data_IF_739181222179
#
_entry.id   IF_739181222179
#
_cell.length_a   1.000
_cell.length_b   1.000
_cell.length_c   1.000
_cell.angle_alpha   90.00
_cell.angle_beta   90.00
_cell.angle_gamma   90.00
#
_symmetry.space_group_name_H-M   'P 1'
#
loop_
_entity.id
_entity.type
_entity.pdbx_description
1 polymer ?
#
# COMPACT_ATOMS: atom_id res chain seq x y z
N UNK A 1 -32.02 -4.26 3.76
CA UNK A 1 -30.49 -4.87 2.61
C UNK A 1 -29.45 -2.86 3.22
N UNK A 2 -28.21 -2.87 3.73
CA UNK A 2 -28.23 -2.30 4.82
C UNK A 2 -27.20 -1.13 3.88
N UNK A 3 -26.86 0.11 4.59
CA UNK A 3 -26.18 1.17 3.86
C UNK A 3 -24.68 0.52 3.62
N UNK A 4 -23.71 -0.13 3.63
CA UNK A 4 -22.69 -0.28 3.71
C UNK A 4 -22.37 -1.44 2.46
N UNK A 5 -23.40 -1.82 2.18
CA UNK A 5 -23.59 -2.61 0.69
C UNK A 5 -23.60 -1.00 -0.37
N UNK A 6 -24.55 -0.64 -0.17
CA UNK A 6 -24.54 0.52 -1.05
C UNK A 6 -23.06 1.99 -0.70
N UNK A 7 -22.82 1.73 0.08
CA UNK A 7 -21.40 2.59 0.18
C UNK A 7 -20.50 1.86 -0.85
N UNK A 8 -20.39 0.44 -0.56
CA UNK A 8 -19.12 -0.03 -1.14
C UNK A 8 -19.52 -0.24 -2.68
N UNK A 9 -20.78 -0.51 -2.97
CA UNK A 9 -21.19 -0.54 -4.23
C UNK A 9 -21.10 0.84 -5.38
N UNK A 10 -20.71 1.79 -4.34
CA UNK A 10 -20.41 3.59 -5.31
C UNK A 10 -19.19 3.53 -5.65
N UNK A 11 -18.98 4.72 -6.23
CA UNK A 11 -17.51 4.92 -7.08
C UNK A 11 -16.82 5.85 -5.80
N UNK A 12 -17.39 6.66 -4.98
CA UNK A 12 -17.18 6.95 -3.55
C UNK A 12 -16.41 6.34 -2.98
N UNK A 13 -17.62 5.38 -2.18
CA UNK A 13 -16.83 4.57 -1.12
C UNK A 13 -15.84 3.79 -1.36
N UNK A 14 -15.33 3.28 -2.96
CA UNK A 14 -14.36 2.41 -3.64
C UNK A 14 -13.20 3.84 -3.41
N UNK A 15 -13.25 4.86 -3.73
CA UNK A 15 -12.13 5.76 -3.62
C UNK A 15 -11.95 6.28 -2.23
N UNK A 16 -12.89 6.32 -1.01
CA UNK A 16 -12.50 6.34 0.10
C UNK A 16 -11.66 5.18 0.30
N UNK A 17 -12.11 3.89 0.48
CA UNK A 17 -11.42 3.06 0.91
C UNK A 17 -9.83 2.73 0.27
N UNK A 18 -9.60 3.09 -1.27
CA UNK A 18 -8.26 3.15 -1.64
C UNK A 18 -7.65 4.65 -0.98
N UNK A 19 -8.56 5.77 -0.94
CA UNK A 19 -7.56 6.79 -0.50
C UNK A 19 -7.35 6.56 1.24
N UNK A 20 -8.29 6.07 2.69
CA UNK A 20 -7.90 5.74 3.68
C UNK A 20 -6.42 4.52 3.68
N UNK A 21 -6.56 3.47 2.69
CA UNK A 21 -6.08 2.51 3.00
C UNK A 21 -4.54 2.86 1.96
N UNK A 22 -4.82 4.03 1.36
CA UNK A 22 -3.27 4.51 0.59
C UNK A 22 -2.52 5.29 2.11
N UNK A 23 -3.54 5.86 2.27
CA UNK A 23 -2.88 7.15 3.91
C UNK A 23 -1.95 6.50 4.80
N UNK A 24 -2.62 4.95 5.53
CA UNK A 24 -1.67 4.09 6.17
C UNK A 24 -1.03 3.40 5.39
N UNK A 25 -0.71 3.46 4.17
CA UNK A 25 0.74 2.65 3.90
C UNK A 25 1.59 4.01 3.63
N UNK A 26 1.40 5.15 3.70
CA UNK A 26 2.27 6.31 3.29
C UNK A 26 2.90 6.45 4.85
N UNK A 27 1.94 6.99 6.15
CA UNK A 27 2.22 6.94 6.93
C UNK A 27 3.04 5.49 7.82
N UNK A 28 3.00 4.10 7.12
CA UNK A 28 3.51 3.47 7.48
C UNK A 28 4.66 2.77 6.92
N UNK A 29 5.23 3.70 5.17
CA UNK A 29 6.61 3.79 4.73
C UNK A 29 7.19 4.77 5.37
N UNK A 30 6.97 5.64 5.95
CA UNK A 30 7.50 6.95 6.91
C UNK A 30 8.58 6.45 8.39
N UNK A 31 7.32 5.51 8.70
CA UNK A 31 7.71 5.14 10.46
C UNK A 31 8.57 3.62 10.01
N UNK A 32 8.69 3.00 8.96
CA UNK A 32 9.46 2.27 8.23
C UNK A 32 10.44 2.38 7.71
N UNK A 33 10.77 3.86 7.23
CA UNK A 33 11.88 4.11 6.51
C UNK A 33 12.93 4.75 7.93
N UNK A 34 12.28 5.40 8.70
CA UNK A 34 12.45 5.85 9.83
C UNK A 34 13.34 5.10 10.66
N UNK A 35 13.03 3.87 10.89
CA UNK A 35 13.15 2.77 11.64
C UNK A 35 14.92 2.10 10.77
N UNK A 36 14.64 2.01 9.46
CA UNK A 36 15.51 1.19 8.74
C UNK A 36 16.70 2.30 8.79
N UNK A 37 16.38 3.54 8.75
CA UNK A 37 17.47 4.93 8.62
C UNK A 37 18.37 4.81 9.56
N UNK A 38 18.20 3.73 11.01
CA UNK A 38 18.90 3.34 12.27
C UNK A 38 20.26 2.79 11.38
N UNK A 39 20.74 2.07 10.52
CA UNK A 39 21.26 1.66 9.80
C UNK A 39 22.76 2.77 10.06
N UNK A 40 22.28 3.89 9.84
CA UNK A 40 23.61 4.58 10.05
C UNK A 40 23.96 5.22 10.79
N UNK A 41 23.36 4.95 11.75
CA UNK A 41 23.94 4.92 13.32
C UNK A 41 24.12 3.76 14.04
N UNK A 42 25.04 2.98 13.52
CA UNK A 42 25.87 1.38 13.84
C UNK A 42 24.94 0.31 13.88
N UNK A 43 25.59 -0.52 14.33
CA UNK A 43 24.58 -2.23 14.16
C UNK A 43 24.41 -1.66 15.71
N UNK A 44 24.09 -1.54 16.82
CA UNK A 44 23.65 -1.49 17.92
C UNK A 44 22.29 -0.79 17.80
N UNK A 45 22.35 0.14 17.01
CA UNK A 45 20.80 0.98 16.93
C UNK A 45 19.88 0.32 16.56
N UNK A 46 20.51 -0.27 15.66
CA UNK A 46 19.56 -1.40 14.24
C UNK A 46 18.83 -2.63 14.65
N UNK A 47 19.83 -3.01 15.58
CA UNK A 47 19.58 -4.14 16.47
C UNK A 47 19.02 -4.14 17.17
N UNK A 48 19.02 -2.96 18.41
CA UNK A 48 18.04 -3.19 19.66
C UNK A 48 17.46 -2.20 19.29
N UNK A 49 16.25 -1.56 17.92
CA UNK A 49 15.51 -1.46 17.15
C UNK A 49 14.46 -2.62 16.78
N UNK A 50 15.50 -3.75 16.25
CA UNK A 50 14.76 -4.54 15.87
C UNK A 50 14.30 -5.86 16.82
N UNK A 51 15.24 -5.85 17.93
CA UNK A 51 14.63 -6.20 19.14
C UNK A 51 13.69 -5.98 19.95
N UNK A 52 13.87 -4.30 20.22
CA UNK A 52 12.26 -3.84 20.44
C UNK A 52 11.13 -4.24 19.48
N UNK A 53 10.62 -4.13 18.43
CA UNK A 53 10.08 -4.97 18.02
C UNK A 53 9.83 -6.01 17.90
N UNK A 54 10.69 -6.92 18.15
CA UNK A 54 10.49 -8.36 18.38
C UNK A 54 9.94 -8.50 20.18
N UNK A 55 10.22 -8.00 20.83
CA UNK A 55 9.67 -8.01 22.17
C UNK A 55 8.20 -7.43 22.37
N UNK A 56 7.67 -6.62 21.60
CA UNK A 56 6.32 -6.31 21.73
C UNK A 56 5.57 -6.53 20.54
N UNK A 57 5.55 -8.00 20.73
CA UNK A 57 4.83 -8.93 19.90
C UNK A 57 3.62 -8.87 19.45
N UNK A 58 3.09 -8.46 20.28
CA UNK A 58 1.10 -8.54 20.02
C UNK A 58 1.02 -7.07 19.36
N UNK A 59 1.62 -6.06 19.55
CA UNK A 59 1.25 -4.66 18.49
C UNK A 59 2.28 -5.25 17.14
N UNK A 60 3.00 -6.12 16.71
CA UNK A 60 4.05 -6.24 15.62
C UNK A 60 2.94 -6.97 14.80
N UNK A 61 2.29 -7.92 15.42
CA UNK A 61 1.20 -8.53 14.46
C UNK A 61 0.02 -7.77 14.60
N UNK A 62 -0.37 -7.37 15.44
CA UNK A 62 -1.46 -5.64 14.78
C UNK A 62 -1.32 -4.75 13.89
N UNK A 63 0.08 -4.86 13.81
CA UNK A 63 0.58 -3.68 12.54
C UNK A 63 0.71 -4.70 11.42
N UNK A 64 1.20 -5.79 11.10
CA UNK A 64 1.26 -6.53 9.91
C UNK A 64 0.01 -7.05 9.32
N UNK A 65 -1.47 -7.49 10.05
CA UNK A 65 -2.79 -7.82 9.79
C UNK A 65 -3.43 -6.01 9.62
N UNK A 66 -3.34 -5.26 9.75
CA UNK A 66 -3.27 -4.05 9.51
C UNK A 66 -2.96 -3.37 8.09
N UNK A 67 -1.59 -3.97 7.93
CA UNK A 67 -0.78 -3.42 6.92
C UNK A 67 -1.20 -4.37 5.50
N UNK A 68 -1.66 -5.62 6.09
CA UNK A 68 -1.79 -7.06 4.62
C UNK A 68 -3.69 -6.59 4.44
N UNK A 69 -4.26 -6.11 5.39
CA UNK A 69 -5.86 -5.75 5.36
C UNK A 69 -5.46 -4.36 4.07
N UNK A 70 -5.02 -3.54 4.66
CA UNK A 70 -4.84 -2.33 3.57
C UNK A 70 -4.54 -2.27 2.46
N UNK A 71 -2.98 -3.33 2.23
CA UNK A 71 -2.78 -3.14 1.18
C UNK A 71 -3.85 -4.05 0.18
N UNK A 72 -4.01 -5.25 0.94
CA UNK A 72 -5.44 -6.22 -0.22
C UNK A 72 -6.72 -4.86 -0.54
N UNK A 73 -7.19 -4.36 0.29
CA UNK A 73 -8.26 -3.29 0.04
C UNK A 73 -7.91 -2.41 -0.50
N UNK A 74 -6.36 -1.65 -0.88
CA UNK A 74 -6.30 -0.28 -1.73
C UNK A 74 -6.42 -0.84 -3.21
N UNK A 75 -4.94 -2.12 -3.45
CA UNK A 75 -5.19 -2.87 -4.66
C UNK A 75 -6.75 -3.09 -4.97
N UNK A 76 -7.13 -4.03 -4.05
CA UNK A 76 -9.04 -4.37 -4.98
C UNK A 76 -9.78 -2.75 -5.26
N UNK A 77 -9.37 -1.94 -4.35
CA UNK A 77 -10.53 -0.90 -4.82
C UNK A 77 -9.42 0.12 -6.08
N UNK A 78 -8.50 -0.21 -6.23
CA UNK A 78 -7.99 0.65 -7.14
C UNK A 78 -8.16 -0.29 -8.57
N UNK A 79 -8.05 -1.19 -8.33
CA UNK A 79 -8.63 -2.53 -9.79
C UNK A 79 -9.91 -2.07 -10.07
N UNK A 80 -11.04 -2.42 -8.91
CA UNK A 80 -12.19 -1.70 -9.52
C UNK A 80 -12.55 -0.44 -9.70
N UNK A 81 -11.80 1.16 -9.14
CA UNK A 81 -12.12 1.85 -9.75
C UNK A 81 -11.56 2.05 -11.07
N UNK A 82 -10.55 1.08 -11.37
CA UNK A 82 -10.04 1.65 -13.10
C UNK A 82 -10.80 0.70 -14.11
N UNK A 83 -11.28 -0.27 -13.63
CA UNK A 83 -11.97 -1.06 -14.33
C UNK A 83 -13.46 -0.27 -14.51
N UNK A 84 -14.29 0.50 -13.66
CA UNK A 84 -15.35 1.24 -13.73
C UNK A 84 -15.29 2.54 -14.18
N UNK A 85 -13.84 3.10 -14.25
CA UNK A 85 -13.66 4.12 -15.03
C UNK A 85 -13.26 4.25 -16.61
N UNK A 86 -12.68 2.70 -17.25
CA UNK A 86 -13.09 2.53 -18.19
C UNK A 86 -14.22 1.55 -19.07
N UNK A 87 -15.23 1.02 -18.19
CA UNK A 87 -16.04 0.90 -18.67
C UNK A 87 -16.99 2.09 -18.87
N UNK A 88 -16.85 3.08 -18.17
CA UNK A 88 -17.75 4.55 -18.26
C UNK A 88 -17.14 5.44 -19.64
N UNK A 89 -15.86 4.72 -20.39
CA UNK A 89 -15.31 5.29 -21.65
C UNK A 89 -15.19 4.26 -22.93
N UNK A 90 -16.56 3.81 -23.16
CA UNK A 90 -16.27 3.04 -24.22
C UNK A 90 -15.77 3.80 -25.59
N UNK A 91 -15.57 5.00 -26.05
CA UNK A 91 -14.45 5.69 -26.62
C UNK A 91 -13.55 5.90 -26.15
N UNK A 92 -11.83 5.38 -26.18
CA UNK A 92 -11.01 5.95 -25.70
C UNK A 92 -10.58 7.60 -26.38
N UNK A 93 -9.89 8.00 -25.61
CA UNK A 93 -9.34 9.01 -25.77
C UNK A 93 -8.59 9.46 -26.87
N UNK A 94 -8.61 10.33 -28.23
CA UNK A 94 -8.12 10.77 -29.45
C UNK A 94 -7.09 11.45 -29.44
N UNK A 95 -7.03 12.35 -28.07
CA UNK A 95 -5.52 12.90 -27.42
C UNK A 95 -5.45 12.92 -26.15
N UNK A 96 -4.42 12.65 -25.44
CA UNK A 96 -4.03 12.19 -24.08
C UNK A 96 -3.39 13.77 -23.62
N UNK A 97 -3.74 15.03 -23.54
CA UNK A 97 -3.70 15.98 -23.00
C UNK A 97 -3.67 15.80 -21.78
N UNK A 98 -2.85 16.19 -20.79
CA UNK A 98 -2.74 16.11 -19.45
C UNK A 98 -3.31 16.76 -19.02
N UNK A 99 -4.16 17.56 -18.37
CA UNK A 99 -5.02 18.68 -17.79
C UNK A 99 -4.30 18.93 -16.25
N UNK A 100 -4.33 17.33 -15.64
CA UNK A 100 -3.94 17.52 -14.14
C UNK A 100 -2.68 16.61 -13.91
N UNK A 101 -2.24 15.63 -14.63
CA UNK A 101 -1.29 14.25 -13.97
C UNK A 101 0.03 14.77 -14.27
N UNK A 102 0.55 14.34 -12.59
CA UNK A 102 1.72 14.41 -12.49
C UNK A 102 3.04 13.17 -12.79
N UNK A 103 4.25 13.59 -12.77
CA UNK A 103 5.05 12.25 -13.05
C UNK A 103 4.32 11.25 -11.93
N UNK A 104 4.37 11.35 -10.71
CA UNK A 104 4.44 10.72 -9.57
C UNK A 104 2.40 9.47 -10.07
N UNK A 105 1.35 10.07 -10.93
CA UNK A 105 0.02 10.11 -10.99
C UNK A 105 0.26 8.77 -12.53
N UNK A 106 1.51 8.97 -13.08
CA UNK A 106 1.84 8.43 -14.31
C UNK A 106 2.73 7.41 -14.16
N UNK A 107 3.53 6.82 -13.35
CA UNK A 107 4.43 6.16 -12.96
C UNK A 107 3.10 5.31 -11.78
N UNK A 108 2.27 5.59 -11.09
CA UNK A 108 1.74 4.74 -9.68
C UNK A 108 1.52 3.41 -10.09
N UNK A 109 1.08 2.68 -11.61
CA UNK A 109 0.67 1.45 -11.83
C UNK A 109 1.92 0.93 -11.74
N UNK A 110 2.82 1.56 -12.35
CA UNK A 110 4.41 0.70 -12.46
C UNK A 110 5.01 0.50 -11.10
N UNK A 111 4.90 1.49 -10.38
CA UNK A 111 5.38 1.76 -8.90
C UNK A 111 4.49 0.62 -7.94
N UNK A 112 2.64 0.63 -8.61
CA UNK A 112 2.17 -0.33 -7.78
C UNK A 112 2.20 -1.88 -8.22
N UNK A 113 3.03 -2.39 -9.17
CA UNK A 113 3.14 -3.38 -10.03
C UNK A 113 4.56 -3.66 -9.18
N UNK A 114 5.44 -3.11 -8.93
CA UNK A 114 6.98 -2.88 -8.36
C UNK A 114 6.89 -3.53 -7.01
N UNK A 115 5.84 -3.10 -6.34
CA UNK A 115 5.25 -3.24 -4.70
C UNK A 115 4.85 -4.55 -4.32
N UNK A 116 3.86 -4.83 -5.56
CA UNK A 116 3.44 -6.25 -5.43
C UNK A 116 4.43 -7.47 -5.65
N UNK A 117 5.35 -6.76 -6.19
CA UNK A 117 6.08 -8.38 -6.57
C UNK A 117 7.22 -8.53 -5.16
N UNK A 118 7.52 -6.75 -4.48
CA UNK A 118 8.89 -6.51 -3.59
C UNK A 118 8.15 -6.86 -2.42
N UNK A 119 6.64 -6.51 -2.10
CA UNK A 119 6.15 -6.99 -0.31
C UNK A 119 6.47 -8.62 -0.01
N UNK A 120 5.76 -9.60 -1.02
CA UNK A 120 6.19 -10.54 -0.59
C UNK A 120 7.76 -11.05 -0.60
N UNK A 121 8.69 -10.60 -1.67
CA UNK A 121 9.88 -10.93 -1.55
C UNK A 121 10.36 -9.91 -0.03
N UNK A 122 10.16 -9.42 0.24
CA UNK A 122 10.67 -8.43 1.83
C UNK A 122 10.18 -9.22 2.73
N UNK A 123 9.15 -10.04 3.01
CA UNK A 123 8.68 -10.34 3.75
C UNK A 123 9.65 -12.00 3.89
N UNK A 124 9.88 -12.52 2.40
CA UNK A 124 10.37 -13.81 2.42
C UNK A 124 11.41 -13.61 3.01
N UNK A 125 12.32 -12.79 2.94
CA UNK A 125 13.91 -11.93 3.04
C UNK A 125 13.90 -11.92 4.65
N UNK A 126 13.08 -11.23 5.25
CA UNK A 126 13.03 -10.58 6.79
C UNK A 126 12.30 -11.37 7.96
N UNK A 127 10.71 -11.61 7.14
CA UNK A 127 10.22 -12.94 8.06
C UNK A 127 9.93 -13.78 7.87
N UNK A 128 9.85 -14.57 7.16
CA UNK A 128 10.16 -15.93 7.23
C UNK A 128 11.73 -16.73 6.94
N UNK A 129 12.54 -15.95 6.37
CA UNK A 129 13.93 -16.17 6.09
C UNK A 129 13.88 -17.43 5.30
N UNK A 130 12.80 -17.38 4.37
CA UNK A 130 12.56 -18.15 2.88
C UNK A 130 13.93 -18.00 2.17
N UNK A 131 14.20 -16.58 1.78
CA UNK A 131 14.97 -16.62 0.50
C UNK A 131 16.48 -15.68 1.22
N UNK A 132 17.42 -15.63 0.82
CA UNK A 132 18.67 -15.14 1.45
C UNK A 132 19.23 -14.33 0.61
#
# INVERSE_FOLDING_TARGET
>A
MGRLRSFYGSSVGKKTIMGVTGVIGVLFVIAHAAGNLLVFRGPEAINAYSHFLKSTGELLWIMRLTLIVAVILHIVAAVQVTARSRAARPVGYTKRDPQVGTLASRSMRVGGFLLLLFIPLHIMHFTTGTVR
#
